data_IF_074930258141
#
_entry.id   IF_074930258141
#
_cell.length_a   1.000
_cell.length_b   1.000
_cell.length_c   1.000
_cell.angle_alpha   90.00
_cell.angle_beta   90.00
_cell.angle_gamma   90.00
#
_symmetry.space_group_name_H-M   'P 1'
#
loop_
_entity.id
_entity.type
_entity.pdbx_description
1 polymer ?
#
# COMPACT_ATOMS: atom_id res chain seq x y z
N UNK A 1 22.60 18.82 -25.92
CA UNK A 1 22.39 17.86 -24.68
C UNK A 1 21.39 17.99 -23.35
N UNK A 2 21.74 19.56 -23.03
CA UNK A 2 21.29 19.60 -21.75
C UNK A 2 19.33 20.01 -22.03
N UNK A 3 19.19 20.74 -23.26
CA UNK A 3 17.84 21.20 -23.19
C UNK A 3 17.10 19.81 -23.57
N UNK A 4 17.31 19.08 -24.56
CA UNK A 4 16.86 17.50 -24.77
C UNK A 4 16.82 16.78 -23.12
N UNK A 5 17.40 16.98 -22.58
CA UNK A 5 17.54 15.96 -21.41
C UNK A 5 16.11 16.88 -20.53
N UNK A 6 16.28 18.47 -20.28
CA UNK A 6 15.20 18.69 -19.83
C UNK A 6 13.68 18.58 -20.26
N UNK A 7 13.58 18.32 -21.91
CA UNK A 7 12.00 17.82 -22.40
C UNK A 7 11.82 16.47 -22.28
N UNK A 8 12.71 15.50 -22.38
CA UNK A 8 12.84 14.38 -21.83
C UNK A 8 11.89 13.83 -20.68
N UNK A 9 12.64 14.61 -19.15
CA UNK A 9 12.03 14.61 -17.96
C UNK A 9 10.80 15.60 -18.05
N UNK A 10 10.39 16.65 -18.72
CA UNK A 10 9.21 17.96 -18.61
C UNK A 10 8.29 16.47 -18.98
N UNK A 11 8.66 15.24 -19.75
CA UNK A 11 7.37 14.58 -20.73
C UNK A 11 7.22 13.42 -19.43
N UNK A 12 8.30 13.00 -18.59
CA UNK A 12 8.06 11.79 -18.13
C UNK A 12 7.34 12.48 -16.49
N UNK A 13 7.68 13.85 -16.14
CA UNK A 13 6.87 14.64 -14.98
C UNK A 13 5.21 14.88 -15.84
N UNK A 14 4.63 15.04 -16.28
CA UNK A 14 3.90 15.56 -17.14
C UNK A 14 2.98 14.38 -17.43
N UNK A 15 3.48 12.96 -17.72
CA UNK A 15 2.66 11.88 -17.94
C UNK A 15 2.37 10.96 -16.35
N UNK A 16 3.57 10.91 -15.78
CA UNK A 16 3.32 11.09 -13.98
C UNK A 16 1.74 11.74 -13.54
N UNK A 17 2.07 13.00 -14.06
CA UNK A 17 0.95 14.37 -13.43
C UNK A 17 -0.35 13.82 -13.86
N UNK A 18 -0.08 13.68 -14.84
CA UNK A 18 -1.45 13.63 -15.49
C UNK A 18 -2.12 12.03 -15.43
N UNK A 19 -1.24 10.86 -15.18
CA UNK A 19 -1.33 9.66 -14.82
C UNK A 19 -2.10 9.59 -13.61
N UNK A 20 -1.27 9.78 -12.47
CA UNK A 20 -1.55 10.09 -10.97
C UNK A 20 -3.11 10.77 -10.71
N UNK A 21 -3.67 10.98 -12.19
CA UNK A 21 -5.02 11.89 -11.74
C UNK A 21 -6.40 11.14 -12.00
N UNK A 22 -6.10 9.83 -12.75
CA UNK A 22 -6.85 8.97 -13.32
C UNK A 22 -6.52 7.76 -12.14
N UNK A 23 -7.36 7.52 -11.22
CA UNK A 23 -7.20 6.05 -10.68
C UNK A 23 -6.79 4.94 -11.51
N UNK A 24 -6.08 3.85 -10.83
CA UNK A 24 -5.90 2.63 -11.18
C UNK A 24 -5.08 2.53 -12.40
N UNK A 25 -5.31 1.99 -13.63
CA UNK A 25 -4.54 2.09 -14.72
C UNK A 25 -4.56 3.34 -15.39
N UNK A 26 -4.98 4.26 -14.74
CA UNK A 26 -4.29 5.65 -15.22
C UNK A 26 -2.69 5.75 -15.80
N UNK A 27 -2.59 5.60 -14.61
CA UNK A 27 -0.49 5.48 -14.39
C UNK A 27 0.19 5.39 -15.54
N UNK A 28 -0.64 3.60 -15.43
CA UNK A 28 0.30 2.65 -16.67
C UNK A 28 0.22 3.33 -18.14
N UNK A 29 -1.28 3.73 -18.54
CA UNK A 29 -1.35 4.15 -19.49
C UNK A 29 -0.83 5.23 -20.08
N UNK A 30 -0.95 6.56 -19.00
CA UNK A 30 0.11 7.97 -19.28
C UNK A 30 1.38 7.35 -19.43
N UNK A 31 2.06 6.83 -18.41
CA UNK A 31 3.19 6.13 -18.29
C UNK A 31 3.83 5.80 -19.93
N UNK A 32 2.54 4.43 -20.80
CA UNK A 32 2.96 4.12 -22.30
C UNK A 32 2.62 5.53 -23.08
N UNK A 33 2.21 6.06 -22.80
CA UNK A 33 2.05 7.46 -24.24
C UNK A 33 3.12 8.29 -23.37
N UNK A 34 3.40 8.60 -22.53
CA UNK A 34 4.90 9.30 -22.35
C UNK A 34 6.32 8.30 -22.94
N UNK A 35 6.15 7.09 -22.49
CA UNK A 35 7.19 6.44 -23.32
C UNK A 35 7.25 6.13 -25.13
N UNK A 36 5.94 6.23 -25.45
CA UNK A 36 5.85 6.08 -26.70
C UNK A 36 6.50 7.80 -27.86
N UNK A 37 6.13 8.72 -26.65
CA UNK A 37 6.66 10.27 -26.95
C UNK A 37 8.11 10.28 -26.82
N UNK A 38 8.69 9.96 -25.86
CA UNK A 38 9.68 9.68 -26.15
C UNK A 38 10.65 8.78 -27.07
N UNK A 39 10.17 7.45 -27.45
CA UNK A 39 10.70 6.90 -28.70
C UNK A 39 10.45 7.12 -29.89
N UNK A 40 9.04 8.16 -30.40
CA UNK A 40 9.13 8.73 -31.58
C UNK A 40 9.74 10.17 -31.79
N UNK A 41 10.20 10.85 -30.87
CA UNK A 41 9.90 12.61 -31.02
C UNK A 41 11.64 12.58 -30.78
N UNK A 42 11.90 11.63 -30.05
CA UNK A 42 13.41 11.95 -29.17
C UNK A 42 14.15 10.61 -29.72
N UNK A 43 14.25 9.56 -30.35
CA UNK A 43 14.35 8.14 -30.53
C UNK A 43 14.74 7.48 -29.67
N UNK A 44 14.32 7.65 -28.41
CA UNK A 44 14.76 7.35 -27.15
C UNK A 44 14.18 5.23 -27.33
N UNK A 45 15.86 4.26 -27.52
CA UNK A 45 15.18 3.09 -27.60
C UNK A 45 14.62 2.22 -26.40
N UNK A 46 13.44 1.95 -25.88
CA UNK A 46 13.13 1.71 -25.07
C UNK A 46 13.98 0.33 -24.42
N UNK A 47 14.45 0.09 -23.22
CA UNK A 47 15.01 -0.87 -23.01
C UNK A 47 14.29 -2.51 -22.40
N UNK A 48 14.51 -3.37 -22.98
CA UNK A 48 13.62 -4.52 -22.30
C UNK A 48 12.75 -4.75 -20.98
N UNK A 49 11.54 -4.93 -21.07
CA UNK A 49 11.09 -4.61 -20.03
C UNK A 49 11.44 -5.83 -18.91
N UNK A 50 11.27 -5.45 -17.78
CA UNK A 50 11.67 -5.98 -16.81
C UNK A 50 11.13 -7.12 -16.42
N UNK A 51 10.55 -8.20 -17.18
CA UNK A 51 9.75 -9.58 -17.32
C UNK A 51 9.68 -10.17 -15.68
N UNK A 52 10.78 -10.59 -15.12
CA UNK A 52 11.25 -11.33 -14.03
C UNK A 52 10.50 -10.34 -12.91
N UNK A 53 10.73 -9.29 -12.53
CA UNK A 53 9.77 -8.19 -11.92
C UNK A 53 8.31 -8.60 -11.93
N UNK A 54 7.93 -7.83 -13.10
CA UNK A 54 6.73 -8.41 -13.40
C UNK A 54 5.76 -9.55 -13.01
N UNK A 55 6.48 -10.73 -13.24
CA UNK A 55 6.37 -12.15 -12.94
C UNK A 55 6.09 -11.99 -11.22
N UNK A 56 7.31 -11.46 -10.53
CA UNK A 56 7.01 -11.49 -9.41
C UNK A 56 6.11 -10.86 -8.61
N UNK A 57 5.74 -9.90 -9.44
CA UNK A 57 4.69 -9.11 -8.75
C UNK A 57 3.41 -9.57 -9.01
N UNK A 58 2.89 -10.39 -10.08
CA UNK A 58 1.83 -10.99 -10.63
C UNK A 58 1.64 -11.83 -9.49
N UNK A 59 2.79 -12.82 -9.26
CA UNK A 59 2.61 -13.95 -8.14
C UNK A 59 2.12 -13.68 -6.65
N UNK A 60 2.67 -12.53 -6.30
CA UNK A 60 2.21 -11.69 -4.96
C UNK A 60 1.35 -11.37 -5.27
N UNK A 61 0.60 -10.64 -5.99
CA UNK A 61 -1.09 -10.13 -6.25
C UNK A 61 -1.72 -11.08 -6.60
N UNK A 62 -1.64 -12.35 -7.10
CA UNK A 62 -2.34 -13.43 -7.00
C UNK A 62 -2.52 -14.01 -5.58
N UNK A 63 -1.37 -14.36 -5.07
CA UNK A 63 -1.14 -15.14 -3.65
C UNK A 63 -2.06 -14.24 -2.58
N UNK A 64 -1.78 -12.97 -2.96
CA UNK A 64 -2.74 -12.01 -2.03
C UNK A 64 -4.03 -12.15 -2.07
N UNK A 65 -4.36 -11.99 -3.65
CA UNK A 65 -6.15 -11.77 -3.96
C UNK A 65 -6.66 -13.42 -3.55
N UNK A 66 -5.65 -14.30 -3.74
CA UNK A 66 -6.35 -15.62 -3.33
C UNK A 66 -6.73 -15.94 -2.08
N UNK A 67 -5.76 -15.96 -0.99
CA UNK A 67 -6.02 -15.13 0.26
C UNK A 67 -7.14 -15.15 0.79
N UNK A 68 -7.23 -13.45 0.16
CA UNK A 68 -8.65 -12.56 0.55
C UNK A 68 -9.45 -13.45 0.20
N UNK A 69 -9.59 -14.14 -1.11
CA UNK A 69 -11.07 -14.08 -1.87
C UNK A 69 -11.29 -15.85 -0.65
N UNK A 70 -10.27 -16.25 -0.12
CA UNK A 70 -10.64 -17.41 0.82
C UNK A 70 -10.80 -17.16 2.08
N UNK A 71 -10.89 -15.88 2.54
CA UNK A 71 -11.54 -14.86 4.27
C UNK A 71 -10.12 -14.89 4.58
N UNK A 72 -9.29 -15.53 4.30
CA UNK A 72 -8.04 -15.34 5.32
C UNK A 72 -7.69 -13.74 5.99
N UNK A 73 -8.37 -12.86 5.37
CA UNK A 73 -7.94 -11.52 5.59
C UNK A 73 -8.71 -11.48 6.69
N UNK A 74 -10.20 -11.51 6.39
CA UNK A 74 -10.75 -11.22 7.56
C UNK A 74 -10.74 -12.31 8.72
N UNK A 75 -10.27 -13.19 8.89
CA UNK A 75 -9.61 -14.70 9.53
C UNK A 75 -8.97 -13.49 10.61
N UNK A 76 -7.55 -13.11 9.91
CA UNK A 76 -6.57 -12.18 10.66
C UNK A 76 -7.60 -11.40 11.40
N UNK A 77 -8.18 -10.18 10.74
CA UNK A 77 -8.87 -9.31 10.87
C UNK A 77 -9.55 -9.24 12.41
N UNK A 78 -10.58 -10.45 12.42
CA UNK A 78 -11.20 -11.17 13.84
C UNK A 78 -10.18 -11.54 14.69
N UNK A 79 -9.06 -11.97 14.66
CA UNK A 79 -7.74 -12.02 15.66
C UNK A 79 -8.24 -11.30 15.73
N UNK A 80 -7.09 -10.51 15.03
CA UNK A 80 -6.74 -8.73 15.58
C UNK A 80 -7.65 -8.32 16.70
N UNK A 81 -8.64 -7.60 16.55
CA UNK A 81 -9.98 -7.39 16.88
C UNK A 81 -10.06 -8.12 18.77
N UNK A 82 -9.66 -9.82 18.15
CA UNK A 82 -9.92 -10.28 19.69
C UNK A 82 -8.78 -9.44 20.57
N UNK A 83 -7.72 -9.55 19.97
CA UNK A 83 -6.04 -9.45 20.90
C UNK A 83 -6.25 -7.67 21.38
N UNK A 84 -7.25 -6.74 20.53
CA UNK A 84 -7.16 -5.38 21.01
C UNK A 84 -8.14 -4.72 21.91
N UNK A 85 -9.93 -5.63 21.91
CA UNK A 85 -10.46 -5.54 23.21
C UNK A 85 -10.10 -6.57 24.18
N UNK A 86 -9.37 -7.66 24.22
CA UNK A 86 -8.84 -8.51 25.45
C UNK A 86 -8.15 -7.09 26.18
N UNK A 87 -7.51 -5.86 25.85
CA UNK A 87 -6.44 -5.01 26.43
C UNK A 87 -6.59 -3.48 26.55
N UNK A 88 -7.92 -3.43 26.27
CA UNK A 88 -8.13 -1.92 26.29
C UNK A 88 -7.70 -0.80 27.33
N UNK A 89 -7.48 -1.60 28.23
CA UNK A 89 -6.09 -0.08 29.10
C UNK A 89 -4.55 -0.10 28.42
N UNK A 90 -3.89 -0.98 27.20
CA UNK A 90 -3.22 -0.75 26.68
C UNK A 90 -3.11 -0.47 25.52
N UNK A 91 -3.78 -0.14 24.74
CA UNK A 91 -4.59 -0.37 23.56
C UNK A 91 -3.19 1.09 22.91
N UNK A 92 -3.18 1.84 23.01
CA UNK A 92 -1.75 2.76 22.32
C UNK A 92 -0.81 1.93 22.29
N UNK A 93 -0.67 0.98 22.81
CA UNK A 93 0.38 -0.33 22.21
C UNK A 93 0.24 -1.27 21.95
N UNK A 94 -0.84 -1.99 22.42
CA UNK A 94 -1.08 -3.00 21.88
C UNK A 94 -1.84 -3.00 20.41
N UNK A 95 -2.84 -1.96 19.98
CA UNK A 95 -3.23 -1.72 18.74
C UNK A 95 -2.05 -1.52 17.61
N UNK A 96 -1.11 -0.76 18.23
CA UNK A 96 -0.10 -0.34 16.51
C UNK A 96 1.00 -1.57 16.47
N UNK A 97 1.07 -2.85 17.64
CA UNK A 97 1.61 -3.32 17.39
C UNK A 97 1.15 -5.04 16.22
N UNK A 98 -0.38 -4.97 16.95
CA UNK A 98 -1.18 -5.95 15.95
C UNK A 98 -1.54 -5.41 14.69
N UNK A 99 -1.32 -4.23 14.67
CA UNK A 99 -1.84 -3.73 13.20
C UNK A 99 -0.40 -4.02 12.14
N UNK A 100 0.43 -3.73 12.95
CA UNK A 100 1.97 -3.98 12.45
C UNK A 100 2.16 -5.56 12.15
N UNK A 101 2.09 -6.03 13.09
CA UNK A 101 2.21 -7.76 12.71
C UNK A 101 1.56 -8.46 11.57
N UNK A 102 0.25 -7.42 11.66
CA UNK A 102 -1.02 -8.22 10.65
C UNK A 102 -0.80 -7.70 9.59
N UNK A 103 -0.53 -6.41 9.36
CA UNK A 103 -0.03 -6.05 8.06
C UNK A 103 1.36 -6.64 7.57
N UNK A 104 2.20 -6.96 8.46
CA UNK A 104 3.25 -7.98 7.93
C UNK A 104 2.74 -9.09 7.54
N UNK A 105 1.78 -9.63 8.38
CA UNK A 105 1.96 -10.97 7.81
C UNK A 105 1.43 -10.91 6.31
N UNK A 106 0.13 -9.97 6.27
CA UNK A 106 -1.04 -9.85 4.84
C UNK A 106 -0.20 -9.55 3.67
N UNK A 107 1.09 -8.47 4.03
CA UNK A 107 1.63 -8.09 2.83
C UNK A 107 1.01 -6.60 2.59
N UNK A 108 -0.31 -6.36 3.05
CA UNK A 108 -0.86 -4.82 2.78
C UNK A 108 -1.78 -4.12 4.21
N UNK A 109 -1.58 -2.92 3.78
CA UNK A 109 -2.16 -2.17 4.57
C UNK A 109 -3.70 -1.92 5.05
N UNK A 110 -4.52 -2.36 3.95
CA UNK A 110 -5.94 -2.52 3.91
C UNK A 110 -6.31 -2.98 5.18
N UNK A 111 -5.65 -4.19 6.33
CA UNK A 111 -5.87 -4.63 6.77
C UNK A 111 -6.07 -3.90 8.26
N UNK A 112 -5.66 -2.41 8.34
CA UNK A 112 -5.79 -1.45 9.28
C UNK A 112 -7.36 -0.91 9.20
N UNK A 113 -7.89 -0.87 8.09
CA UNK A 113 -9.19 -0.14 7.96
C UNK A 113 -10.37 -0.55 8.61
N UNK A 114 -10.30 -1.99 8.47
CA UNK A 114 -11.75 -2.66 9.51
C UNK A 114 -11.18 -2.66 10.76
N UNK A 115 -9.95 -2.34 11.43
CA UNK A 115 -9.19 -2.56 12.80
C UNK A 115 -9.79 -0.80 13.45
N UNK A 116 -9.65 0.16 12.31
CA UNK A 116 -10.17 1.09 13.15
C UNK A 116 -10.92 1.39 13.99
N UNK A 117 -12.28 1.05 13.77
CA UNK A 117 -13.55 0.89 14.60
C UNK A 117 -13.59 0.31 15.60
N UNK A 118 -12.57 -0.72 15.84
CA UNK A 118 -12.60 -1.50 16.75
C UNK A 118 -11.74 -1.09 18.14
N UNK A 119 -9.97 -0.34 17.20
CA UNK A 119 -9.40 0.61 17.70
C UNK A 119 -10.51 1.69 18.58
N UNK A 120 -10.81 2.56 18.39
CA UNK A 120 -11.61 3.49 18.53
C UNK A 120 -13.02 3.23 19.74
N UNK A 121 -13.67 2.34 19.39
CA UNK A 121 -14.70 1.61 20.37
C UNK A 121 -13.71 1.38 21.91
N UNK A 122 -13.19 0.68 21.46
CA UNK A 122 -11.83 0.10 22.41
C UNK A 122 -11.49 1.42 23.91
N UNK A 123 -10.86 2.19 22.48
CA UNK A 123 -10.87 3.15 23.36
C UNK A 123 -11.33 4.03 24.14
N UNK A 124 -12.55 4.50 23.62
CA UNK A 124 -13.55 5.27 24.36
C UNK A 124 -14.20 4.50 25.41
N UNK A 125 -14.24 3.02 25.72
CA UNK A 125 -14.62 2.12 26.32
C UNK A 125 -14.07 2.26 27.52
N UNK A 126 -12.29 2.17 27.33
CA UNK A 126 -11.21 2.59 28.11
C UNK A 126 -10.97 3.87 28.59
N UNK A 127 -11.78 5.16 28.46
CA UNK A 127 -11.22 6.18 28.78
C UNK A 127 -10.27 7.08 28.36
N UNK A 128 -9.92 6.16 27.11
CA UNK A 128 -8.65 6.78 26.64
C UNK A 128 -8.74 7.64 25.31
N UNK A 129 -8.35 8.60 25.09
CA UNK A 129 -8.52 9.10 23.66
C UNK A 129 -8.18 8.82 22.13
N UNK A 130 -8.68 8.29 21.62
CA UNK A 130 -8.93 6.95 19.93
C UNK A 130 -7.70 7.82 19.01
N UNK A 131 -7.47 9.68 18.86
CA UNK A 131 -7.01 9.69 18.06
C UNK A 131 -5.36 9.37 18.38
N UNK A 132 -4.72 9.08 19.42
CA UNK A 132 -3.34 8.31 19.41
C UNK A 132 -2.91 7.19 19.12
N UNK A 133 -4.29 6.10 19.31
CA UNK A 133 -3.90 4.76 18.95
C UNK A 133 -4.11 4.16 17.66
N UNK A 134 -4.94 5.38 17.19
CA UNK A 134 -5.63 5.08 15.51
C UNK A 134 -4.45 5.75 14.48
N UNK A 135 -3.33 6.94 15.23
CA UNK A 135 -2.67 7.53 14.56
C UNK A 135 -1.32 6.74 14.19
N UNK A 136 -0.64 6.24 15.39
CA UNK A 136 0.10 5.43 16.07
C UNK A 136 0.03 3.87 14.80
N UNK A 137 -1.30 3.46 14.95
CA UNK A 137 -1.59 2.08 14.34
C UNK A 137 -1.93 1.99 12.98
N UNK A 138 -2.14 3.72 12.13
CA UNK A 138 -2.03 3.54 10.94
C UNK A 138 -0.51 4.11 10.76
N UNK A 139 0.26 4.47 11.20
CA UNK A 139 1.69 4.82 10.83
C UNK A 139 2.36 3.43 11.02
N UNK A 140 1.87 2.77 12.18
CA UNK A 140 2.54 0.91 12.35
C UNK A 140 2.33 0.36 11.10
N UNK A 141 1.25 0.22 10.85
CA UNK A 141 0.53 -0.37 9.30
C UNK A 141 1.50 -0.18 8.12
N UNK A 142 1.45 1.45 7.99
CA UNK A 142 2.05 1.56 6.47
C UNK A 142 3.89 1.14 6.35
N UNK A 143 4.82 1.71 7.82
CA UNK A 143 5.62 0.42 7.72
C UNK A 143 6.09 -0.37 7.47
N UNK A 144 5.34 -1.17 8.44
CA UNK A 144 4.92 -2.83 8.30
C UNK A 144 5.35 -3.40 7.23
N UNK A 145 4.66 -2.63 6.02
CA UNK A 145 4.47 -2.96 4.25
C UNK A 145 5.78 -3.22 3.82
N UNK A 146 6.45 -1.84 4.19
CA UNK A 146 8.23 -1.81 3.78
C UNK A 146 8.90 -2.96 4.58
N UNK A 147 8.93 -4.14 5.45
CA UNK A 147 9.17 -5.06 5.84
C UNK A 147 8.66 -6.31 5.64
N UNK A 148 7.14 -5.99 5.01
CA UNK A 148 6.35 -7.45 4.62
C UNK A 148 7.90 -8.19 3.49
N UNK A 149 7.96 -9.41 3.54
CA UNK A 149 8.23 -10.26 2.97
C UNK A 149 7.66 -10.55 1.08
N UNK A 150 6.41 -10.27 1.50
CA UNK A 150 4.92 -10.43 0.75
C UNK A 150 4.87 -9.30 -0.08
N UNK A 151 5.17 -7.99 0.47
CA UNK A 151 5.03 -6.44 -0.53
C UNK A 151 5.69 -6.69 -1.47
#
# INVERSE_FOLDING_TARGET
MTATLFLEFAIVLFAIFVGARFNGVGLGIWGGVGLFLLAVIFGVTPTAPPVDVLLIILGVVTAAATMDAAGGIDFLVRVAERIIRANPKNITIVAPMVTWLFTFLAGTGHVVYPLQPVIYETAIAAGIRPERPMAVATIASQQSITASPVS
#
